data_IF_150107347981
#
_entry.id   IF_150107347981
#
_cell.length_a   1.000
_cell.length_b   1.000
_cell.length_c   1.000
_cell.angle_alpha   90.00
_cell.angle_beta   90.00
_cell.angle_gamma   90.00
#
_symmetry.space_group_name_H-M   'P 1'
#
loop_
_entity.id
_entity.type
_entity.pdbx_description
1 polymer ?
#
# COMPACT_ATOMS: atom_id res chain seq x y z
N UNK A 1 0.59 -16.91 8.16
CA UNK A 1 0.78 -15.81 9.41
C UNK A 1 -0.07 -15.32 10.38
N UNK A 2 0.02 -15.52 11.82
CA UNK A 2 -0.92 -14.92 12.52
C UNK A 2 -0.71 -13.67 13.45
N UNK A 3 -1.68 -13.39 14.05
CA UNK A 3 -1.36 -11.69 14.60
C UNK A 3 -2.62 -11.80 15.63
N UNK A 4 -2.64 -11.44 16.87
CA UNK A 4 -3.25 -11.14 17.90
C UNK A 4 -2.88 -9.97 18.27
N UNK A 5 -3.84 -9.16 19.11
CA UNK A 5 -3.79 -7.89 20.08
C UNK A 5 -4.76 -8.61 21.44
N UNK A 6 -3.89 -8.70 22.15
CA UNK A 6 -4.12 -9.19 24.01
C UNK A 6 -4.77 -10.51 23.61
N UNK A 7 -6.42 -10.66 23.71
CA UNK A 7 -7.19 -11.42 23.43
C UNK A 7 -7.97 -11.66 22.22
N UNK A 8 -7.87 -10.93 21.33
CA UNK A 8 -8.60 -10.95 19.94
C UNK A 8 -7.57 -10.92 18.81
N UNK A 9 -7.71 -12.40 18.34
CA UNK A 9 -6.86 -12.87 16.97
C UNK A 9 -7.22 -12.09 15.72
N UNK A 10 -6.71 -11.10 15.34
CA UNK A 10 -6.90 -10.63 13.82
C UNK A 10 -6.56 -10.87 13.20
N UNK A 11 -5.63 -11.77 12.44
CA UNK A 11 -5.11 -12.56 11.58
C UNK A 11 -4.86 -14.29 12.39
N UNK A 12 -6.27 -14.78 11.23
CA UNK A 12 -6.17 -15.98 11.63
C UNK A 12 -5.24 -17.32 10.60
N UNK A 13 -3.89 -16.85 10.89
CA UNK A 13 -3.38 -18.31 9.45
C UNK A 13 -3.05 -17.93 7.90
N UNK A 14 -3.48 -16.51 7.71
CA UNK A 14 -2.87 -15.64 6.51
C UNK A 14 -1.99 -16.35 5.77
N UNK A 15 -2.03 -16.54 4.16
CA UNK A 15 -0.84 -17.27 3.63
C UNK A 15 -1.31 -16.41 2.45
N UNK A 16 -0.34 -15.42 1.65
CA UNK A 16 0.08 -14.50 0.68
C UNK A 16 1.18 -14.53 -0.12
N UNK A 17 0.95 -14.95 -1.10
CA UNK A 17 2.11 -14.59 -2.11
C UNK A 17 2.03 -13.33 -3.37
N UNK A 18 2.66 -12.83 -3.39
CA UNK A 18 3.00 -11.97 -4.23
C UNK A 18 4.16 -11.91 -5.62
N UNK A 19 4.09 -12.60 -6.74
CA UNK A 19 4.96 -12.84 -8.44
C UNK A 19 5.46 -11.11 -8.26
N UNK A 20 6.43 -11.04 -8.59
CA UNK A 20 7.85 -10.02 -9.04
C UNK A 20 7.33 -9.21 -9.69
N UNK A 21 6.69 -8.36 -10.04
CA UNK A 21 6.25 -7.14 -10.63
C UNK A 21 4.42 -7.48 -10.47
N UNK A 22 3.81 -8.24 -9.58
CA UNK A 22 2.50 -8.26 -9.84
C UNK A 22 1.99 -7.22 -8.92
N UNK A 23 0.73 -7.70 -8.75
CA UNK A 23 -0.08 -6.50 -7.82
C UNK A 23 -1.43 -7.61 -7.29
N UNK A 24 -1.27 -7.07 -5.43
CA UNK A 24 -2.17 -7.85 -5.02
C UNK A 24 -3.00 -7.22 -4.46
N UNK A 25 -4.45 -6.87 -4.49
CA UNK A 25 -5.61 -5.81 -4.22
C UNK A 25 -6.24 -6.38 -3.06
N UNK A 26 -6.50 -6.17 -1.81
CA UNK A 26 -6.59 -6.72 -0.47
C UNK A 26 -7.90 -5.88 -0.19
N UNK A 27 -9.39 -6.68 -0.30
CA UNK A 27 -10.42 -6.40 -0.19
C UNK A 27 -11.29 -6.94 0.91
N UNK A 28 -12.11 -5.84 1.46
CA UNK A 28 -13.15 -6.55 2.15
C UNK A 28 -13.44 -5.71 3.49
N UNK A 29 -14.68 -5.83 4.67
CA UNK A 29 -14.63 -5.38 5.72
C UNK A 29 -13.86 -4.53 6.48
N UNK A 30 -14.15 -3.28 7.20
CA UNK A 30 -13.15 -2.47 7.89
C UNK A 30 -13.21 -3.40 9.03
N UNK A 31 -12.27 -3.68 9.76
CA UNK A 31 -11.61 -4.70 10.99
C UNK A 31 -11.53 -5.98 10.25
N UNK A 32 -11.68 -6.44 8.91
CA UNK A 32 -10.92 -7.43 8.38
C UNK A 32 -9.77 -7.81 9.01
N UNK A 33 -8.78 -7.02 9.09
CA UNK A 33 -7.35 -7.52 9.14
C UNK A 33 -6.55 -7.14 8.47
N UNK A 34 -6.68 -6.50 7.10
CA UNK A 34 -5.96 -5.87 5.90
C UNK A 34 -4.98 -4.93 6.28
N UNK A 35 -5.10 -3.99 6.72
CA UNK A 35 -3.86 -2.77 7.50
C UNK A 35 -3.07 -3.48 8.93
N UNK A 36 -3.65 -4.56 9.31
CA UNK A 36 -2.87 -5.32 9.92
C UNK A 36 -1.75 -5.97 9.65
N UNK A 37 -2.43 -7.32 8.35
CA UNK A 37 -1.62 -7.80 7.50
C UNK A 37 -0.65 -6.70 6.42
N UNK A 38 -0.64 -5.46 6.20
CA UNK A 38 0.07 -4.77 5.64
C UNK A 38 1.47 -4.27 6.70
N UNK A 39 0.71 -4.07 7.77
CA UNK A 39 2.04 -3.72 9.04
C UNK A 39 2.56 -4.89 8.87
N UNK A 40 1.94 -6.30 9.15
CA UNK A 40 3.23 -7.12 9.38
C UNK A 40 4.33 -7.33 8.24
N UNK A 41 3.88 -7.33 6.61
CA UNK A 41 4.60 -7.20 5.97
C UNK A 41 6.14 -6.29 5.93
N UNK A 42 5.79 -5.24 6.50
CA UNK A 42 6.58 -4.44 6.57
C UNK A 42 6.87 -4.24 7.63
N UNK A 43 6.73 -5.41 8.58
CA UNK A 43 7.12 -5.16 10.07
C UNK A 43 7.32 -3.83 11.07
N UNK A 44 6.05 -3.17 10.73
CA UNK A 44 5.84 -2.05 11.43
C UNK A 44 4.99 -2.87 12.83
N UNK A 45 3.88 -3.83 12.87
CA UNK A 45 3.40 -5.08 13.59
C UNK A 45 4.07 -6.01 13.25
N UNK A 46 5.02 -6.86 14.65
CA UNK A 46 5.69 -7.84 14.45
C UNK A 46 4.48 -8.92 14.40
N UNK A 47 4.34 -9.82 13.71
CA UNK A 47 3.13 -11.15 13.48
C UNK A 47 3.47 -12.12 15.32
N UNK A 48 2.83 -12.93 15.78
CA UNK A 48 2.92 -13.60 16.60
C UNK A 48 3.57 -14.88 16.18
N UNK A 49 3.27 -15.42 14.71
CA UNK A 49 3.77 -16.51 14.35
C UNK A 49 3.71 -16.49 13.12
N UNK A 50 4.82 -17.09 11.97
CA UNK A 50 4.85 -17.17 10.82
C UNK A 50 6.13 -16.61 9.97
N UNK A 51 5.92 -16.50 8.69
CA UNK A 51 7.34 -16.03 8.11
C UNK A 51 6.76 -15.34 6.95
N UNK A 52 7.63 -14.31 6.88
CA UNK A 52 7.96 -13.24 6.35
C UNK A 52 8.74 -13.20 5.39
N UNK A 53 8.53 -13.09 3.78
CA UNK A 53 9.61 -13.26 2.51
C UNK A 53 9.64 -11.89 1.73
N UNK A 54 10.64 -11.29 1.30
CA UNK A 54 10.38 -10.24 0.21
C UNK A 54 11.92 -10.17 -0.26
N UNK A 55 11.80 -10.71 -1.47
CA UNK A 55 12.98 -10.66 -2.56
C UNK A 55 13.82 -12.21 -1.65
N UNK A 56 15.06 -12.10 -1.66
CA UNK A 56 16.17 -13.44 -1.13
C UNK A 56 16.04 -12.69 0.57
N UNK A 57 15.33 -11.90 1.48
CA UNK A 57 15.04 -11.79 2.82
C UNK A 57 13.97 -12.33 3.18
N UNK A 58 13.99 -12.94 4.43
CA UNK A 58 13.09 -13.58 5.12
C UNK A 58 13.36 -13.39 6.43
N UNK A 59 12.01 -13.17 7.24
CA UNK A 59 12.06 -13.12 8.83
C UNK A 59 11.50 -14.03 9.05
N UNK A 60 11.53 -15.03 9.82
CA UNK A 60 10.47 -16.32 10.36
C UNK A 60 10.46 -16.30 12.12
N UNK A 61 8.99 -16.10 12.14
CA UNK A 61 9.01 -15.84 13.72
C UNK A 61 7.53 -17.65 14.18
N UNK A 62 7.96 -18.03 13.35
CA UNK A 62 7.70 -19.60 14.24
C UNK A 62 8.41 -20.12 15.24
N UNK A 63 7.45 -20.85 16.53
CA UNK A 63 8.40 -21.26 17.37
C UNK A 63 9.09 -19.99 18.34
N UNK A 64 8.55 -19.01 18.66
CA UNK A 64 8.43 -18.30 19.84
C UNK A 64 10.36 -17.74 19.17
N UNK A 65 10.51 -17.35 18.37
CA UNK A 65 11.69 -16.89 17.81
C UNK A 65 11.95 -15.26 18.58
N UNK A 66 13.46 -15.02 18.90
CA UNK A 66 13.54 -13.89 19.72
C UNK A 66 13.69 -13.03 18.54
N UNK A 67 13.25 -11.88 19.22
CA UNK A 67 12.74 -10.68 18.39
C UNK A 67 13.87 -10.20 17.26
N UNK A 68 13.59 -9.84 16.57
CA UNK A 68 14.74 -9.36 14.95
C UNK A 68 15.44 -8.29 15.68
N UNK A 69 16.99 -8.13 15.84
CA UNK A 69 17.73 -7.27 16.20
C UNK A 69 17.15 -5.69 15.31
N UNK A 70 17.20 -4.49 15.94
CA UNK A 70 16.60 -3.73 15.20
C UNK A 70 17.74 -3.35 13.88
N UNK A 71 18.91 -3.57 13.91
CA UNK A 71 19.48 -3.53 12.69
C UNK A 71 18.61 -4.39 11.52
N UNK A 72 18.90 -5.79 11.72
CA UNK A 72 17.40 -6.85 11.16
C UNK A 72 16.39 -6.31 10.54
N UNK A 73 15.51 -5.72 11.50
CA UNK A 73 14.21 -4.87 11.03
C UNK A 73 13.92 -3.65 10.27
N UNK A 74 15.61 -2.43 10.33
CA UNK A 74 15.70 -1.61 9.44
C UNK A 74 16.22 -1.67 8.02
N UNK A 75 17.19 -2.91 7.93
CA UNK A 75 17.47 -3.48 6.81
C UNK A 75 16.06 -3.92 5.37
N UNK A 76 15.55 -4.91 6.50
CA UNK A 76 14.05 -5.22 6.27
C UNK A 76 12.97 -4.38 5.60
N UNK A 77 12.67 -3.43 6.73
CA UNK A 77 12.04 -2.39 6.04
C UNK A 77 12.56 -1.45 5.15
N UNK A 78 13.65 -1.30 5.54
CA UNK A 78 14.31 -0.58 3.83
C UNK A 78 14.01 -1.23 2.39
N UNK A 79 13.53 -2.33 2.42
CA UNK A 79 13.21 -3.47 0.71
C UNK A 79 11.60 -2.99 0.58
N UNK A 80 10.77 -2.68 1.71
CA UNK A 80 9.26 -2.60 1.53
C UNK A 80 9.27 -0.90 1.41
N UNK A 81 8.61 -0.30 0.48
CA UNK A 81 7.93 1.06 0.74
C UNK A 81 6.46 1.05 1.31
N UNK A 82 6.54 1.94 2.26
CA UNK A 82 4.33 1.82 2.37
C UNK A 82 3.96 3.13 2.64
N UNK A 83 2.91 3.43 2.05
CA UNK A 83 1.88 4.62 1.66
C UNK A 83 1.04 4.21 2.27
N UNK A 84 0.59 5.45 3.54
CA UNK A 84 -0.45 5.26 4.36
C UNK A 84 -1.59 5.95 3.97
N UNK A 85 -2.74 5.93 4.44
CA UNK A 85 -3.57 6.49 4.44
C UNK A 85 -3.56 8.10 4.74
N UNK A 86 -3.10 8.51 5.79
CA UNK A 86 -2.71 10.05 6.66
C UNK A 86 -1.42 10.62 5.87
N UNK A 87 -0.86 10.09 5.23
CA UNK A 87 0.44 10.91 4.29
C UNK A 87 1.29 10.71 4.92
N UNK A 88 1.74 11.14 6.09
CA UNK A 88 2.22 10.57 7.25
C UNK A 88 3.76 11.71 6.69
N UNK A 89 3.73 12.71 6.20
CA UNK A 89 4.73 13.62 5.68
C UNK A 89 5.54 13.95 7.28
N UNK A 90 6.43 14.46 6.73
CA UNK A 90 7.30 15.23 7.96
C UNK A 90 6.97 16.49 7.89
N UNK A 91 5.74 17.57 8.26
CA UNK A 91 5.74 18.75 8.78
C UNK A 91 6.62 20.03 8.33
N UNK A 92 7.61 19.72 8.98
CA UNK A 92 8.75 20.98 9.12
C UNK A 92 9.86 20.59 7.58
N UNK A 93 9.59 19.58 6.72
CA UNK A 93 10.12 19.73 6.09
C UNK A 93 9.65 19.68 4.47
N UNK A 94 10.79 20.31 3.33
CA UNK A 94 9.83 20.36 1.72
C UNK A 94 9.15 18.95 1.51
N UNK A 95 8.72 19.39 0.11
CA UNK A 95 8.33 18.08 -0.60
C UNK A 95 9.58 17.15 -1.15
N UNK A 96 10.52 17.79 -1.12
CA UNK A 96 12.04 17.24 -2.04
C UNK A 96 12.63 16.89 -0.58
N UNK A 97 12.81 17.52 0.56
CA UNK A 97 13.17 17.34 1.65
C UNK A 97 13.18 15.82 2.32
N UNK A 98 11.36 15.77 1.91
CA UNK A 98 10.69 14.42 2.46
C UNK A 98 11.12 13.44 1.69
N UNK A 99 11.07 13.41 0.34
CA UNK A 99 11.82 12.56 -0.48
C UNK A 99 13.14 11.87 -0.68
N UNK A 100 13.76 12.71 0.05
CA UNK A 100 15.57 12.76 -0.03
C UNK A 100 15.81 11.99 1.51
N UNK A 101 14.82 12.62 2.41
CA UNK A 101 14.80 11.74 3.79
C UNK A 101 15.70 10.58 4.12
N UNK A 102 15.35 9.63 3.46
CA UNK A 102 15.45 8.37 3.59
C UNK A 102 16.65 7.96 3.08
N UNK A 103 16.68 8.10 1.87
CA UNK A 103 18.11 8.01 1.16
C UNK A 103 19.72 8.18 2.04
N UNK A 104 19.42 9.84 2.15
CA UNK A 104 20.20 10.61 2.77
C UNK A 104 20.61 9.91 4.21
N UNK A 105 19.54 9.67 5.63
CA UNK A 105 19.37 9.45 6.78
C UNK A 105 20.05 7.87 6.69
N UNK A 106 19.32 7.35 5.88
CA UNK A 106 19.42 5.35 6.30
C UNK A 106 20.59 4.92 5.30
N UNK A 107 20.69 5.27 3.81
CA UNK A 107 21.25 4.94 2.69
C UNK A 107 22.58 5.57 2.84
N UNK A 108 22.66 6.72 3.36
CA UNK A 108 23.82 7.48 3.79
C UNK A 108 24.37 8.31 2.19
N UNK A 109 23.29 8.29 1.36
CA UNK A 109 23.35 8.59 -0.31
C UNK A 109 23.69 10.22 -0.15
N UNK A 110 24.85 10.99 -1.00
CA UNK A 110 25.44 12.32 -0.72
C UNK A 110 23.94 13.66 -0.90
N UNK A 111 24.28 14.25 -0.38
CA UNK A 111 22.71 15.31 -0.57
C UNK A 111 22.41 15.75 -1.55
N UNK A 112 23.02 16.22 -2.35
CA UNK A 112 23.01 16.73 -3.71
C UNK A 112 22.50 15.65 -4.88
N UNK A 113 23.39 14.33 -4.71
CA UNK A 113 22.71 13.38 -5.09
C UNK A 113 20.91 12.93 -4.66
N UNK A 114 20.81 13.13 -3.58
CA UNK A 114 19.82 12.56 -2.99
C UNK A 114 18.63 13.46 -3.66
N UNK A 115 19.17 14.66 -3.96
CA UNK A 115 18.25 16.17 -4.04
C UNK A 115 17.76 15.82 -5.55
N UNK A 116 18.96 15.65 -6.21
CA UNK A 116 18.69 15.02 -7.85
C UNK A 116 17.54 14.12 -8.19
N UNK A 117 17.80 13.02 -7.38
CA UNK A 117 16.56 11.76 -7.57
C UNK A 117 15.63 11.71 -6.96
N UNK A 118 15.34 12.65 -6.01
CA UNK A 118 14.00 13.32 -5.27
C UNK A 118 13.19 13.90 -6.16
N UNK A 119 14.00 15.03 -6.76
CA UNK A 119 13.27 16.05 -8.24
C UNK A 119 13.07 15.30 -9.07
N UNK A 120 13.74 13.97 -9.56
CA UNK A 120 12.96 12.79 -10.58
C UNK A 120 12.01 12.30 -9.86
N UNK A 121 11.83 11.80 -9.29
CA UNK A 121 10.81 11.18 -8.93
C UNK A 121 9.41 12.02 -8.31
N UNK A 122 9.52 13.41 -8.00
CA UNK A 122 8.78 14.44 -7.83
C UNK A 122 8.22 14.41 -9.30
N UNK A 123 9.00 14.81 -10.37
CA UNK A 123 8.44 14.82 -11.49
C UNK A 123 7.76 13.84 -12.08
N UNK A 124 8.46 12.39 -11.56
CA UNK A 124 7.36 11.46 -11.78
C UNK A 124 5.85 11.30 -11.92
N UNK A 125 5.48 12.01 -10.13
CA UNK A 125 4.15 11.98 -9.61
C UNK A 125 4.04 13.50 -10.26
N UNK A 126 4.18 14.53 -10.72
CA UNK A 126 3.54 15.26 -11.21
C UNK A 126 3.74 16.46 -10.36
N UNK A 127 4.91 16.70 -9.61
CA UNK A 127 4.85 17.47 -8.88
C UNK A 127 6.57 18.38 -8.53
N UNK A 128 7.42 18.57 -9.66
CA UNK A 128 7.75 18.95 -9.56
C UNK A 128 8.47 20.36 -9.38
N UNK A 129 7.30 21.19 -9.65
CA UNK A 129 7.21 22.90 -9.69
C UNK A 129 6.96 22.82 -7.88
N UNK A 130 6.24 21.81 -7.11
CA UNK A 130 6.23 21.69 -5.63
C UNK A 130 7.49 21.00 -4.88
N UNK A 131 8.51 21.16 -5.26
CA UNK A 131 9.47 20.09 -4.84
C UNK A 131 9.91 21.13 -3.79
N UNK A 132 10.08 22.91 -3.10
CA UNK A 132 10.10 23.22 -2.49
C UNK A 132 9.30 23.44 -1.34
N UNK A 133 8.14 23.20 -1.74
CA UNK A 133 6.92 23.46 -1.04
C UNK A 133 6.46 22.78 0.25
N UNK A 134 6.23 23.39 1.29
CA UNK A 134 5.95 22.58 2.67
C UNK A 134 4.83 22.09 2.51
N UNK A 135 4.59 20.68 3.25
CA UNK A 135 3.15 19.88 2.99
C UNK A 135 1.77 20.96 3.39
N UNK A 136 2.27 21.76 4.41
CA UNK A 136 0.93 22.55 4.80
C UNK A 136 0.41 23.47 3.62
N UNK A 137 1.00 23.62 2.81
CA UNK A 137 0.97 24.21 1.71
C UNK A 137 0.19 23.28 0.31
N UNK A 138 0.08 21.83 0.40
CA UNK A 138 -0.11 21.18 -0.17
C UNK A 138 -1.19 20.82 -0.04
N UNK A 139 -2.28 20.04 -1.11
CA UNK A 139 -3.51 19.76 -1.24
C UNK A 139 -3.19 18.24 -1.08
N UNK A 140 -4.31 17.62 -0.38
CA UNK A 140 -4.53 16.11 0.08
C UNK A 140 -3.99 15.09 -1.09
N UNK A 141 -4.50 15.03 -2.17
CA UNK A 141 -3.74 14.18 -3.34
C UNK A 141 -2.42 14.77 -3.85
N UNK A 142 -2.04 15.95 -3.88
CA UNK A 142 -0.43 16.25 -3.57
C UNK A 142 0.56 16.00 -2.29
N UNK A 143 0.28 15.48 -1.27
CA UNK A 143 0.54 15.14 -0.26
C UNK A 143 1.18 13.67 -0.07
N UNK A 144 -0.09 12.92 -0.80
CA UNK A 144 0.10 11.54 -1.16
C UNK A 144 0.78 10.98 -2.00
N UNK A 145 0.90 11.97 -3.03
CA UNK A 145 1.69 11.75 -4.29
C UNK A 145 3.38 12.29 -3.92
N UNK A 146 3.59 13.34 -2.58
CA UNK A 146 4.60 12.92 -2.25
C UNK A 146 5.30 11.54 -1.09
N UNK A 147 4.09 11.43 -0.74
CA UNK A 147 4.42 9.99 0.38
C UNK A 147 4.67 9.04 -0.68
N UNK A 148 3.67 9.09 -1.74
CA UNK A 148 4.49 7.51 -2.88
C UNK A 148 5.81 8.13 -3.48
N UNK A 149 6.11 9.42 -3.91
CA UNK A 149 7.91 9.70 -4.33
C UNK A 149 8.75 8.92 -2.96
N UNK A 150 8.64 9.54 -1.76
CA UNK A 150 9.66 9.04 -0.27
C UNK A 150 9.77 8.34 -0.35
N UNK A 151 8.32 6.94 -0.44
CA UNK A 151 8.82 5.61 -0.47
C UNK A 151 9.27 4.78 -1.57
N UNK A 152 9.02 5.15 -3.02
CA UNK A 152 10.37 4.85 -4.06
C UNK A 152 11.71 5.31 -4.02
N UNK A 153 11.68 6.53 -3.55
CA UNK A 153 13.18 6.49 -2.91
C UNK A 153 14.42 6.02 -2.70
N UNK A 154 14.11 4.89 -1.80
CA UNK A 154 14.60 3.98 -0.55
C UNK A 154 14.65 2.72 -1.77
N UNK A 155 13.74 2.91 -3.17
CA UNK A 155 14.32 1.92 -4.23
C UNK A 155 13.46 0.58 -3.63
N UNK A 156 12.44 0.56 -3.37
CA UNK A 156 12.02 -0.88 -2.38
C UNK A 156 11.55 -2.02 -3.81
N UNK A 157 11.37 -2.89 -3.01
CA UNK A 157 10.86 -4.46 -3.83
C UNK A 157 9.67 -4.54 -3.96
N UNK A 158 8.93 -3.88 -3.18
CA UNK A 158 7.65 -4.02 -3.00
C UNK A 158 6.79 -2.91 -2.53
N UNK A 159 5.28 -2.37 -2.93
CA UNK A 159 5.22 -1.20 -2.18
C UNK A 159 4.21 -1.60 -1.73
N UNK A 160 3.62 -1.14 -0.10
CA UNK A 160 2.60 -1.34 0.32
C UNK A 160 1.71 -0.30 0.24
N UNK A 161 0.37 -0.23 0.13
CA UNK A 161 -0.42 0.85 -0.06
C UNK A 161 -1.97 0.61 0.97
N UNK A 162 -1.78 1.21 1.98
CA UNK A 162 -2.80 1.43 2.90
C UNK A 162 -3.66 2.09 2.62
N UNK A 163 -4.88 1.92 2.39
CA UNK A 163 -6.03 3.14 1.72
C UNK A 163 -5.54 4.39 1.28
N UNK A 164 -4.81 4.33 0.50
CA UNK A 164 -4.01 5.60 0.16
C UNK A 164 -4.60 6.45 0.00
N UNK A 165 -5.90 6.16 -0.55
CA UNK A 165 -6.85 7.59 -1.61
C UNK A 165 -8.26 7.92 -0.36
N UNK A 166 -8.56 7.03 0.99
CA UNK A 166 -9.53 7.07 1.58
C UNK A 166 -10.01 8.14 2.67
N UNK A 167 -8.53 8.84 2.47
CA UNK A 167 -8.54 10.51 2.78
C UNK A 167 -8.49 11.74 2.48
N UNK A 168 -9.07 10.92 1.02
CA UNK A 168 -8.79 12.28 -0.40
C UNK A 168 -10.18 12.96 -0.68
N UNK A 169 -10.72 14.60 -0.74
CA UNK A 169 -11.55 14.43 -1.72
C UNK A 169 -11.73 13.42 -2.90
N UNK A 170 -12.76 13.38 -3.17
CA UNK A 170 -13.13 12.29 -4.70
C UNK A 170 -12.88 12.94 -6.04
N UNK A 171 -12.22 13.97 -6.14
CA UNK A 171 -11.69 14.93 -6.64
C UNK A 171 -10.58 14.85 -7.23
N UNK A 172 -9.61 14.19 -6.30
CA UNK A 172 -8.32 14.14 -6.34
C UNK A 172 -8.03 12.73 -5.93
N UNK A 173 -8.55 11.85 -5.93
CA UNK A 173 -8.66 10.40 -6.07
C UNK A 173 -7.95 10.00 -7.05
N UNK A 174 -8.34 10.34 -8.37
CA UNK A 174 -8.24 10.12 -10.06
C UNK A 174 -6.11 10.55 -9.80
N UNK A 175 -6.15 11.36 -9.56
CA UNK A 175 -4.36 11.90 -9.75
C UNK A 175 -3.66 10.60 -9.04
N UNK A 176 -3.64 10.89 -8.11
CA UNK A 176 -3.49 9.35 -6.60
C UNK A 176 -3.40 8.06 -7.78
N UNK A 177 -4.55 7.59 -8.20
CA UNK A 177 -5.04 6.28 -8.44
C UNK A 177 -4.13 6.06 -9.58
N UNK A 178 -3.94 7.37 -10.59
CA UNK A 178 -3.29 7.60 -11.94
C UNK A 178 -1.48 7.18 -11.54
N UNK A 179 -1.24 7.43 -10.62
CA UNK A 179 0.40 7.25 -10.40
C UNK A 179 0.46 5.82 -10.07
N UNK A 180 -0.46 5.68 -8.93
CA UNK A 180 -0.14 4.13 -8.79
C UNK A 180 -0.31 3.02 -9.70
N UNK A 181 -1.71 3.31 -10.51
CA UNK A 181 -1.77 2.64 -12.33
C UNK A 181 -0.41 2.38 -13.03
N UNK A 182 0.60 3.89 -13.22
CA UNK A 182 1.83 3.82 -13.74
C UNK A 182 2.60 3.13 -13.73
N UNK A 183 2.76 2.98 -12.00
CA UNK A 183 3.80 1.94 -11.28
C UNK A 183 3.66 0.50 -11.63
N UNK A 184 2.06 0.02 -11.72
CA UNK A 184 1.88 -1.15 -12.05
C UNK A 184 2.52 -1.42 -13.45
N UNK A 185 2.44 -0.56 -14.23
CA UNK A 185 2.64 -0.67 -15.45
C UNK A 185 4.25 -0.87 -15.90
N UNK A 186 5.03 -0.26 -14.81
CA UNK A 186 6.06 -0.14 -15.04
C UNK A 186 6.83 -1.37 -14.35
N UNK A 187 5.83 -2.75 -13.90
CA UNK A 187 6.51 -3.99 -12.94
C UNK A 187 6.61 -3.44 -11.63
N UNK A 188 6.19 -2.44 -10.77
CA UNK A 188 6.19 -2.49 -9.33
C UNK A 188 5.56 -3.72 -8.74
N UNK A 189 6.36 -4.37 -7.74
CA UNK A 189 5.42 -5.53 -7.52
C UNK A 189 4.50 -4.62 -5.94
N UNK A 190 3.44 -5.11 -5.94
CA UNK A 190 2.69 -4.40 -5.07
C UNK A 190 1.35 -4.91 -3.96
N UNK A 191 1.27 -4.16 -2.79
CA UNK A 191 0.23 -4.39 -1.98
C UNK A 191 -0.79 -3.53 -1.51
N UNK A 192 -2.12 -3.52 -2.04
CA UNK A 192 -2.90 -2.51 -2.52
C UNK A 192 -4.04 -2.70 -1.26
N UNK A 193 -4.41 -2.25 -0.23
CA UNK A 193 -5.59 -1.82 0.72
C UNK A 193 -6.61 -1.12 -0.24
N UNK A 194 -7.60 -1.08 -0.49
CA UNK A 194 -8.47 -0.24 -1.40
C UNK A 194 -9.95 -0.67 -1.42
N UNK A 195 -11.00 0.79 -1.06
CA UNK A 195 -12.17 0.69 -1.68
C UNK A 195 -12.61 0.75 -3.34
N UNK A 196 -11.49 0.92 -3.69
CA UNK A 196 -11.94 1.33 -5.00
C UNK A 196 -11.68 0.07 -5.68
N UNK A 197 -12.97 -0.22 -5.69
CA UNK A 197 -13.04 -1.57 -6.70
C UNK A 197 -13.17 -1.66 -8.65
N UNK A 198 -13.05 -0.60 -9.02
CA UNK A 198 -13.15 -0.51 -10.30
C UNK A 198 -11.43 -0.50 -10.64
N UNK A 199 -10.85 0.40 -9.93
CA UNK A 199 -9.21 0.28 -9.55
C UNK A 199 -8.37 -0.78 -9.41
N UNK A 200 -9.07 -1.85 -8.15
CA UNK A 200 -8.76 -2.76 -8.10
C UNK A 200 -8.60 -3.97 -9.27
N UNK A 201 -10.08 -4.01 -9.74
CA UNK A 201 -10.34 -5.05 -11.48
C UNK A 201 -9.28 -4.19 -12.30
N UNK A 202 -8.79 -3.33 -12.47
CA UNK A 202 -7.95 -2.62 -13.57
C UNK A 202 -6.98 -2.91 -12.91
N UNK A 203 -6.15 -2.86 -12.30
CA UNK A 203 -5.03 -2.61 -11.81
C UNK A 203 -4.23 -3.97 -11.18
N UNK A 204 -4.77 -4.85 -10.40
CA UNK A 204 -4.77 -5.96 -9.71
C UNK A 204 -4.56 -7.34 -10.56
N UNK A 205 -3.38 -7.90 -10.66
CA UNK A 205 -3.46 -9.23 -11.26
C UNK A 205 -4.21 -9.99 -10.38
N UNK A 206 -4.23 -9.92 -9.07
CA UNK A 206 -5.17 -10.98 -8.05
C UNK A 206 -5.83 -10.22 -7.15
N UNK A 207 -7.04 -10.47 -6.77
CA UNK A 207 -7.36 -9.94 -5.28
C UNK A 207 -7.91 -11.32 -5.13
N UNK A 208 -7.63 -10.34 -3.10
CA UNK A 208 -7.52 -11.37 -2.07
C UNK A 208 -8.92 -10.27 -1.20
N UNK A 209 -10.13 -11.26 -1.11
CA UNK A 209 -11.05 -10.55 0.12
C UNK A 209 -10.74 -11.70 1.56
N UNK A 210 -10.62 -10.34 2.25
CA UNK A 210 -10.62 -10.73 3.95
C UNK A 210 -11.79 -10.85 4.45
N UNK A 211 -11.85 -11.17 5.49
CA UNK A 211 -13.08 -11.24 6.49
C UNK A 211 -12.45 -11.86 7.57
N UNK A 212 -12.78 -11.29 8.92
CA UNK A 212 -12.75 -11.67 10.37
C UNK A 212 -11.63 -12.73 10.36
N UNK A 213 -10.54 -12.02 9.83
CA UNK A 213 -9.58 -12.44 10.08
C UNK A 213 -8.71 -13.52 9.46
N UNK A 214 -9.57 -14.10 7.90
CA UNK A 214 -8.81 -15.04 7.10
C UNK A 214 -9.35 -14.48 5.99
N UNK A 215 -8.85 -15.19 4.79
CA UNK A 215 -8.56 -14.88 3.21
C UNK A 215 -9.69 -15.69 3.31
N UNK A 216 -11.35 -15.46 2.77
CA UNK A 216 -11.98 -15.93 2.10
C UNK A 216 -12.09 -16.18 0.98
N UNK A 217 -11.81 -16.01 -0.21
CA UNK A 217 -11.60 -15.56 -1.90
C UNK A 217 -10.58 -15.40 -1.98
N UNK A 218 -9.52 -15.89 -3.09
CA UNK A 218 -8.56 -15.02 -3.70
C UNK A 218 -8.39 -16.04 -5.10
N UNK A 219 -8.02 -15.18 -6.16
CA UNK A 219 -8.55 -15.21 -7.21
C UNK A 219 -8.21 -14.27 -8.65
N UNK A 220 -8.11 -13.76 -9.65
CA UNK A 220 -7.85 -12.97 -10.93
C UNK A 220 -8.80 -11.82 -10.64
N UNK A 221 -8.71 -10.80 -10.59
CA UNK A 221 -9.32 -9.84 -10.03
C UNK A 221 -10.40 -9.51 -10.75
N UNK A 222 -10.56 -9.80 -12.39
CA UNK A 222 -11.99 -9.87 -12.80
C UNK A 222 -12.62 -10.99 -12.16
N UNK A 223 -12.07 -12.56 -12.03
CA UNK A 223 -12.97 -13.31 -11.54
C UNK A 223 -13.89 -12.51 -9.94
N UNK A 224 -13.19 -12.32 -9.62
CA UNK A 224 -13.38 -12.13 -8.00
C UNK A 224 -14.17 -10.84 -7.72
N UNK A 225 -14.41 -9.57 -8.44
CA UNK A 225 -15.06 -8.66 -8.61
C UNK A 225 -16.05 -8.48 -8.87
N UNK A 226 -15.99 -9.56 -11.09
CA UNK A 226 -16.89 -9.65 -11.84
C UNK A 226 -18.14 -10.58 -11.44
N UNK A 227 -17.22 -11.68 -10.82
CA UNK A 227 -18.45 -12.55 -10.67
C UNK A 227 -17.95 -13.65 -9.45
N UNK A 228 -18.01 -13.13 -8.04
CA UNK A 228 -17.10 -14.09 -7.01
C UNK A 228 -17.93 -15.49 -6.71
N UNK A 229 -17.00 -16.32 -6.45
CA UNK A 229 -17.54 -17.57 -6.47
C UNK A 229 -18.09 -17.79 -5.27
N UNK A 230 -17.56 -17.12 -4.15
CA UNK A 230 -17.98 -16.85 -2.55
C UNK A 230 -19.40 -15.77 -2.30
N UNK A 231 -20.30 -16.35 -1.93
CA UNK A 231 -21.68 -15.55 -1.39
C UNK A 231 -21.24 -14.26 -0.40
N UNK A 232 -20.06 -14.87 0.60
CA UNK A 232 -19.49 -13.45 1.09
C UNK A 232 -19.13 -12.70 0.41
N UNK A 233 -18.55 -12.97 -0.84
CA UNK A 233 -17.72 -12.14 -1.52
C UNK A 233 -18.58 -11.18 -2.43
N UNK A 234 -20.14 -12.08 -2.90
CA UNK A 234 -20.94 -11.30 -3.37
C UNK A 234 -21.77 -10.03 -2.79
N UNK A 235 -21.97 -10.86 -1.39
CA UNK A 235 -22.28 -9.64 -0.90
C UNK A 235 -21.82 -8.45 0.05
N UNK A 236 -20.48 -8.44 -0.19
CA UNK A 236 -19.67 -7.44 0.37
C UNK A 236 -19.97 -6.53 -1.24
N UNK A 237 -19.51 -7.01 -2.35
CA UNK A 237 -19.04 -6.32 -3.93
C UNK A 237 -20.49 -5.78 -4.17
N UNK A 238 -21.82 -6.21 -3.42
CA UNK A 238 -23.26 -5.99 -3.47
C UNK A 238 -23.08 -4.22 -3.16
N UNK A 239 -22.90 -4.13 -2.41
CA UNK A 239 -22.90 -2.48 -1.96
C UNK A 239 -22.01 -1.62 -2.48
N UNK A 240 -20.77 -1.84 -3.57
CA UNK A 240 -20.22 -1.21 -4.43
C UNK A 240 -20.85 -0.81 -5.78
N UNK A 241 -21.20 -2.09 -5.98
CA UNK A 241 -22.43 -1.59 -7.27
C UNK A 241 -23.76 -1.01 -7.28
N UNK A 242 -24.61 -1.26 -6.31
CA UNK A 242 -25.91 -0.04 -6.00
C UNK A 242 -24.80 1.73 -5.93
N UNK A 243 -24.10 1.72 -5.76
CA UNK A 243 -23.16 3.10 -5.54
C UNK A 243 -22.62 3.26 -7.24
N UNK A 244 -22.83 2.31 -7.93
CA UNK A 244 -21.97 2.49 -9.56
C UNK A 244 -23.53 2.98 -10.28
N UNK A 245 -24.86 1.66 -10.09
CA UNK A 245 -26.08 1.98 -10.97
C UNK A 245 -26.66 3.42 -11.04
N UNK A 246 -26.50 4.27 -10.10
CA UNK A 246 -27.19 5.39 -9.82
C UNK A 246 -26.70 6.69 -10.65
N UNK A 247 -25.23 6.29 -11.20
CA UNK A 247 -25.20 7.27 -12.37
C UNK A 247 -25.08 6.80 -13.52
N UNK A 248 -25.90 5.53 -14.18
CA UNK A 248 -26.49 5.51 -15.24
C UNK A 248 -27.74 5.74 -15.75
N UNK A 249 -28.44 5.97 -14.74
CA UNK A 249 -29.98 5.66 -15.62
C UNK A 249 -30.45 7.49 -15.14
N UNK A 250 -29.50 8.67 -15.35
CA UNK A 250 -29.91 10.33 -15.65
C UNK A 250 -29.68 10.34 -17.12
N UNK A 251 -30.19 10.07 -18.11
CA UNK A 251 -30.31 11.10 -19.40
C UNK A 251 -31.09 10.53 -20.38
N UNK A 252 -32.18 11.77 -20.80
CA UNK A 252 -32.92 11.82 -21.23
C UNK A 252 -32.80 11.70 -23.10
#
# INVERSE_FOLDING_TARGET
MKKSFGAVSVLKDISLSVPRGGVVALIGPSGSGKSTLLRCLNLLTIPDSGVIRVDQRMMDFTNGHKLPADKELVAFRARTGMVFQNFNLFPHMSAVQNVMEGPVTVQKVERGAAREAALKLLEKVGLKDKADVAPDKLSGGQKQRVAIARALAMKPEVMLFDEATSALDPELVGEVLAVVRQLAAEGMTMVLVTHEMAFAREVADTVVFMRDGVVVEEGPAAQVIDAPPQPATRTFLSHFHISGLATAAVSP
#
